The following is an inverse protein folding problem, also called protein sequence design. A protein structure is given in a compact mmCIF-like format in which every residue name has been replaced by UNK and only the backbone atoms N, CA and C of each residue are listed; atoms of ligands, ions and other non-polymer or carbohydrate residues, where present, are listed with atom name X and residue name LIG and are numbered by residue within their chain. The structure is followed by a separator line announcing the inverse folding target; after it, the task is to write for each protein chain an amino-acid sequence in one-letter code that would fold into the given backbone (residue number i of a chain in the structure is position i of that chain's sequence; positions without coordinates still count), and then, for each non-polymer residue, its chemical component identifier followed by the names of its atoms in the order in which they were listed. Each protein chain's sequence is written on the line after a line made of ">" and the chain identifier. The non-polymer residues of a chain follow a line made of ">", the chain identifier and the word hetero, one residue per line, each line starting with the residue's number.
data_IF_889437789317
#
_entry.id   IF_889437789317
#
_cell.length_a   1.000
_cell.length_b   1.000
_cell.length_c   1.000
_cell.angle_alpha   90.00
_cell.angle_beta   90.00
_cell.angle_gamma   90.00
#
_symmetry.space_group_name_H-M   'P 1'
#
loop_
_entity.id
_entity.type
_entity.pdbx_description
1 polymer ?
#
# COMPACT_ATOMS: atom_id res chain seq x y z
N UNK A 1 3.53 14.92 -25.33
CA UNK A 1 3.75 14.12 -23.80
C UNK A 1 2.49 14.60 -22.37
N UNK A 2 1.73 13.53 -22.08
CA UNK A 2 0.94 14.60 -21.13
C UNK A 2 1.28 14.12 -19.99
N UNK A 3 1.69 14.94 -19.54
CA UNK A 3 2.35 14.93 -18.12
C UNK A 3 1.08 14.42 -17.13
N UNK A 4 0.92 13.21 -17.18
CA UNK A 4 0.32 12.20 -16.45
C UNK A 4 0.69 12.89 -14.96
N UNK A 5 -0.28 13.75 -14.67
CA UNK A 5 -0.66 14.41 -13.20
C UNK A 5 -0.04 12.84 -11.62
N UNK A 6 1.15 12.56 -11.41
CA UNK A 6 1.35 11.66 -10.72
C UNK A 6 0.50 11.63 -9.52
N UNK A 7 -0.16 10.71 -9.36
CA UNK A 7 -1.25 10.02 -8.53
C UNK A 7 -0.52 10.59 -6.85
N UNK A 8 -0.89 11.14 -6.20
CA UNK A 8 0.07 10.98 -4.70
C UNK A 8 -0.96 10.25 -3.72
N UNK A 9 -0.12 9.16 -3.14
CA UNK A 9 -0.67 8.39 -2.21
C UNK A 9 -1.48 9.14 -1.36
N UNK A 10 -2.58 8.39 -0.45
CA UNK A 10 -3.61 9.38 0.31
C UNK A 10 -3.01 8.82 1.33
N UNK A 11 -3.04 9.76 2.05
CA UNK A 11 -2.88 9.66 4.00
C UNK A 11 -2.76 8.91 4.24
N UNK A 12 -4.21 8.12 4.02
CA UNK A 12 -4.66 6.71 4.67
C UNK A 12 -3.55 5.48 3.89
N UNK A 13 -3.61 5.55 2.67
CA UNK A 13 -2.67 4.62 2.13
C UNK A 13 -0.77 4.51 2.22
N UNK A 14 -0.56 5.29 2.26
CA UNK A 14 0.80 5.89 2.86
C UNK A 14 0.52 5.30 4.73
N UNK A 15 -0.08 5.68 5.71
CA UNK A 15 0.31 5.28 6.41
C UNK A 15 -0.06 3.76 7.26
N UNK A 16 -0.97 3.11 6.24
CA UNK A 16 -0.90 1.24 6.10
C UNK A 16 -0.01 1.03 5.31
N UNK A 17 0.80 1.69 4.53
CA UNK A 17 2.18 1.01 3.76
C UNK A 17 3.37 0.98 4.67
N UNK A 18 3.61 2.22 5.67
CA UNK A 18 4.15 2.36 6.80
C UNK A 18 4.19 0.68 8.23
N UNK A 19 2.57 0.94 8.21
CA UNK A 19 2.10 0.47 9.18
C UNK A 19 2.63 -1.38 9.06
N UNK A 20 2.70 -1.69 7.54
CA UNK A 20 2.90 -2.94 6.82
C UNK A 20 4.44 -3.13 6.99
N UNK A 21 5.01 -2.68 6.34
CA UNK A 21 6.67 -2.31 6.60
C UNK A 21 7.26 -2.31 8.17
N UNK A 22 6.60 -1.69 8.85
CA UNK A 22 7.12 -1.78 10.33
C UNK A 22 6.98 -3.32 10.99
N UNK A 23 5.38 -3.94 10.49
CA UNK A 23 5.05 -5.27 11.16
C UNK A 23 5.64 -6.74 10.00
N UNK A 24 6.26 -6.40 9.06
CA UNK A 24 6.50 -7.34 8.49
C UNK A 24 8.19 -7.66 9.41
N UNK A 25 8.35 -9.60 9.02
CA UNK A 25 9.57 -9.87 9.94
C UNK A 25 10.78 -8.86 9.55
N UNK A 26 11.71 -8.55 10.59
CA UNK A 26 12.63 -8.16 10.88
C UNK A 26 13.61 -8.60 9.04
N UNK A 27 14.15 -7.54 8.57
CA UNK A 27 14.88 -7.99 7.10
C UNK A 27 14.22 -8.30 5.98
N UNK A 28 12.81 -8.07 6.34
CA UNK A 28 11.69 -8.07 4.52
C UNK A 28 11.19 -6.69 4.76
N UNK A 29 12.13 -5.25 5.52
CA UNK A 29 11.58 -4.12 5.44
C UNK A 29 11.38 -3.74 3.94
N UNK A 30 12.27 -4.23 3.13
CA UNK A 30 12.34 -3.69 1.51
C UNK A 30 11.85 -4.90 0.48
N UNK A 31 11.36 -5.53 1.21
CA UNK A 31 10.69 -7.04 0.65
C UNK A 31 9.11 -6.41 -0.08
N UNK A 32 8.89 -6.27 -1.11
CA UNK A 32 7.34 -5.91 -1.39
C UNK A 32 6.50 -6.91 -1.28
N UNK A 33 6.52 -8.05 -1.80
CA UNK A 33 5.49 -9.01 -1.19
C UNK A 33 5.75 -8.98 -0.37
N UNK A 34 6.37 -9.61 0.75
CA UNK A 34 6.08 -9.17 1.99
C UNK A 34 5.07 -8.08 2.55
N UNK A 35 5.39 -7.18 2.47
CA UNK A 35 4.88 -5.74 2.64
C UNK A 35 3.19 -6.08 1.92
N UNK A 36 3.19 -6.58 0.84
CA UNK A 36 1.92 -6.61 0.17
C UNK A 36 0.99 -7.86 0.75
N UNK A 37 1.59 -9.06 0.97
CA UNK A 37 0.85 -9.69 2.07
C UNK A 37 0.34 -9.54 3.33
N UNK A 38 1.58 -8.40 3.98
CA UNK A 38 0.57 -7.91 5.29
C UNK A 38 -0.28 -6.61 5.38
N UNK A 39 -0.04 -6.02 4.15
CA UNK A 39 -1.14 -4.82 3.50
C UNK A 39 -2.86 -5.48 3.67
N UNK A 40 -2.20 -6.74 2.77
CA UNK A 40 -3.87 -7.28 2.79
C UNK A 40 -4.67 -8.36 3.81
N UNK A 41 -3.40 -8.69 5.19
CA UNK A 41 -4.34 -9.05 6.28
C UNK A 41 -4.94 -8.27 6.86
N UNK A 42 -3.81 -6.88 6.77
CA UNK A 42 -4.35 -5.61 7.73
C UNK A 42 -5.66 -5.01 7.41
N UNK A 43 -6.04 -5.30 6.02
CA UNK A 43 -7.60 -5.15 5.59
C UNK A 43 -8.22 -5.74 5.76
N UNK A 44 -8.02 -6.93 5.41
CA UNK A 44 -9.26 -8.34 5.92
C UNK A 44 -8.95 -8.30 7.80
N UNK A 45 -8.33 -7.69 8.51
CA UNK A 45 -8.59 -7.78 9.98
C UNK A 45 -9.67 -6.34 10.19
N UNK A 46 -8.87 -5.36 9.38
CA UNK A 46 -9.90 -4.32 9.81
C UNK A 46 -11.37 -4.06 9.59
N UNK A 47 -11.48 -4.80 8.08
CA UNK A 47 -12.92 -4.23 7.48
C UNK A 47 -13.35 -5.56 7.20
N UNK A 48 -14.57 -5.74 7.26
CA UNK A 48 -15.47 -7.43 7.02
C UNK A 48 -16.39 -7.11 5.64
N UNK A 49 -16.66 -7.95 4.70
CA UNK A 49 -17.85 -7.72 4.11
C UNK A 49 -17.79 -6.38 2.76
N UNK A 50 -19.11 -5.57 2.50
CA UNK A 50 -19.29 -4.54 1.70
C UNK A 50 -18.21 -3.23 2.53
N UNK A 51 -17.84 -3.23 3.54
CA UNK A 51 -16.79 -2.26 3.73
C UNK A 51 -15.82 -2.44 3.23
N UNK A 52 -15.08 -3.97 3.32
CA UNK A 52 -13.96 -4.16 2.91
C UNK A 52 -13.83 -3.57 1.13
N UNK A 53 -14.79 -4.05 0.48
CA UNK A 53 -14.92 -3.82 -0.98
C UNK A 53 -14.88 -1.90 -1.45
N UNK A 54 -15.09 -1.58 -0.23
CA UNK A 54 -15.91 -0.12 -0.64
C UNK A 54 -14.28 0.54 -0.58
N UNK A 55 -13.72 0.04 0.90
CA UNK A 55 -12.10 0.86 1.14
C UNK A 55 -11.01 0.27 0.33
N UNK A 56 -11.14 -0.98 -0.10
CA UNK A 56 -10.23 -1.29 -1.12
C UNK A 56 -10.43 -0.51 -2.51
N UNK A 57 -11.43 -0.68 -2.81
CA UNK A 57 -11.83 0.59 -4.00
C UNK A 57 -11.35 2.22 -3.75
N UNK A 58 -11.62 2.61 -2.06
CA UNK A 58 -11.11 4.14 -2.05
C UNK A 58 -9.77 4.43 -1.99
N UNK A 59 -8.33 3.49 -1.61
CA UNK A 59 -7.57 3.22 -1.17
C UNK A 59 -6.70 3.10 -2.85
N UNK A 60 -7.24 2.54 -3.35
CA UNK A 60 -6.57 2.06 -4.76
C UNK A 60 -5.87 0.56 -4.65
N UNK A 61 -6.57 -0.21 -3.65
CA UNK A 61 -5.79 -1.52 -3.31
C UNK A 61 -6.83 -2.69 -3.97
N UNK A 62 -7.53 -2.67 -4.87
CA UNK A 62 -8.36 -3.67 -5.02
C UNK A 62 -7.58 -4.86 -5.75
N UNK A 63 -6.75 -4.61 -6.28
CA UNK A 63 -5.79 -6.24 -7.16
C UNK A 63 -4.22 -6.14 -6.43
N UNK A 64 -3.82 -7.00 -6.25
CA UNK A 64 -2.40 -7.52 -5.87
C UNK A 64 -1.48 -6.50 -6.75
N UNK A 65 -1.66 -6.24 -8.12
CA UNK A 65 -1.18 -5.47 -8.58
C UNK A 65 -1.37 -3.96 -8.28
N UNK A 66 -2.32 -3.66 -8.06
CA UNK A 66 -2.38 -1.91 -7.34
C UNK A 66 -1.99 -2.02 -6.12
N UNK A 67 -1.59 -2.60 -5.09
CA UNK A 67 -1.16 -2.82 -4.42
C UNK A 67 0.19 -3.01 -4.37
N UNK A 68 0.85 -3.62 -4.75
CA UNK A 68 2.26 -3.50 -5.33
C UNK A 68 2.96 -2.57 -6.06
N UNK A 69 1.91 -1.58 -7.25
CA UNK A 69 2.17 -0.20 -7.68
C UNK A 69 2.21 0.68 -6.42
N UNK A 70 0.93 0.89 -5.44
CA UNK A 70 1.35 1.82 -4.50
C UNK A 70 2.76 1.31 -3.39
N UNK A 71 2.75 0.48 -3.25
CA UNK A 71 4.23 0.17 -2.61
C UNK A 71 5.31 0.89 -3.37
N UNK A 72 5.72 0.54 -4.48
CA UNK A 72 6.40 1.05 -5.95
C UNK A 72 6.57 2.57 -5.44
N UNK A 73 5.54 3.16 -5.29
CA UNK A 73 5.24 4.45 -5.21
C UNK A 73 5.68 5.09 -3.93
N UNK A 74 5.54 4.50 -3.10
CA UNK A 74 5.99 5.10 -1.79
C UNK A 74 7.27 4.77 -1.54
N UNK A 75 8.07 3.82 -2.00
CA UNK A 75 9.67 3.36 -2.13
C UNK A 75 10.28 4.73 -2.76
N UNK A 76 9.53 4.87 -4.15
CA UNK A 76 10.16 6.19 -5.15
C UNK A 76 9.95 7.55 -4.29
N UNK A 77 8.77 7.73 -3.65
CA UNK A 77 8.63 9.17 -3.61
C UNK A 77 9.16 9.59 -1.90
N UNK A 78 9.16 8.75 -0.95
CA UNK A 78 9.30 8.48 0.27
C UNK A 78 10.58 8.42 0.69
N UNK A 79 10.91 6.92 -0.06
CA UNK A 79 11.98 6.54 1.00
C UNK A 79 13.32 6.62 0.45
N UNK A 80 13.48 6.92 -1.11
CA UNK A 80 14.76 6.97 -1.92
C UNK A 80 15.22 8.77 -1.84
N UNK A 81 14.19 9.42 -1.46
CA UNK A 81 14.36 10.76 -1.22
C UNK A 81 14.38 11.26 0.01
N UNK A 82 14.51 10.46 1.31
CA UNK A 82 14.46 10.83 3.01
C UNK A 82 16.36 10.10 3.00
#
# INVERSE_FOLDING_TARGET
>A
MEVMEQEKLTRGTKKLIQTAIDEVKPGYENNRYEICAKIAEIVEERYEGFNLDYQLKRMGLETTKSILEKIDMYFYKYVKNS
#
